data_IF_474723975221
#
_entry.id   IF_474723975221
#
_cell.length_a   1.000
_cell.length_b   1.000
_cell.length_c   1.000
_cell.angle_alpha   90.00
_cell.angle_beta   90.00
_cell.angle_gamma   90.00
#
_symmetry.space_group_name_H-M   'P 1'
#
loop_
_entity.id
_entity.type
_entity.pdbx_description
1 polymer ?
#
# COMPACT_ATOMS: atom_id res chain seq x y z
N UNK A 1 -18.40 -21.03 0.30
CA UNK A 1 -17.56 -19.83 0.55
C UNK A 1 -17.17 -19.19 -0.91
N UNK A 2 -17.41 -17.63 -1.68
CA UNK A 2 -17.09 -17.30 -2.38
C UNK A 2 -15.78 -16.69 -2.49
N UNK A 3 -14.83 -17.58 -3.67
CA UNK A 3 -13.26 -16.58 -3.65
C UNK A 3 -13.48 -14.81 -3.63
N UNK A 4 -12.98 -15.14 -2.43
CA UNK A 4 -12.90 -13.51 -2.53
C UNK A 4 -11.90 -12.86 -3.47
N UNK A 5 -11.99 -12.39 -4.92
CA UNK A 5 -11.49 -11.63 -5.68
C UNK A 5 -10.50 -10.54 -5.30
N UNK A 6 -9.52 -10.65 -5.33
CA UNK A 6 -8.55 -10.07 -5.20
C UNK A 6 -7.26 -9.65 -6.67
N UNK A 7 -7.62 -8.70 -6.26
CA UNK A 7 -6.91 -8.06 -7.20
C UNK A 7 -5.73 -7.62 -7.07
N UNK A 8 -4.42 -8.05 -5.87
CA UNK A 8 -3.09 -7.83 -6.06
C UNK A 8 -2.66 -8.37 -6.95
N UNK A 9 -1.21 -7.86 -7.47
CA UNK A 9 -0.02 -8.61 -8.24
C UNK A 9 1.22 -8.89 -7.84
N UNK A 10 1.90 -9.70 -8.20
CA UNK A 10 3.32 -9.86 -7.77
C UNK A 10 4.19 -8.36 -8.39
N UNK A 11 5.00 -8.16 -7.53
CA UNK A 11 5.74 -7.13 -7.51
C UNK A 11 7.15 -6.83 -7.06
N UNK A 12 7.94 -6.24 -7.91
CA UNK A 12 9.52 -6.34 -8.31
C UNK A 12 9.91 -4.87 -8.06
N UNK A 13 10.94 -4.52 -7.35
CA UNK A 13 11.44 -3.26 -7.32
C UNK A 13 13.05 -3.31 -7.19
N UNK A 14 14.13 -2.92 -8.27
CA UNK A 14 15.32 -3.29 -7.81
C UNK A 14 15.68 -2.20 -7.62
N UNK A 15 16.73 -1.27 -6.60
CA UNK A 15 17.43 -0.41 -5.82
C UNK A 15 18.38 -1.05 -4.69
N UNK A 16 19.84 -0.22 -5.36
CA UNK A 16 20.74 -0.43 -4.39
C UNK A 16 21.42 -1.46 -4.95
N UNK A 17 21.45 -2.27 -6.20
CA UNK A 17 21.60 -4.13 -6.41
C UNK A 17 20.84 -4.60 -5.61
N UNK A 18 19.97 -4.72 -4.88
CA UNK A 18 18.93 -5.75 -4.14
C UNK A 18 17.58 -5.24 -4.77
N UNK A 19 16.94 -6.60 -5.13
CA UNK A 19 15.62 -6.78 -5.49
C UNK A 19 14.63 -7.06 -4.57
N UNK A 20 13.36 -5.89 -4.10
CA UNK A 20 12.47 -6.24 -3.37
C UNK A 20 11.36 -6.69 -4.20
N UNK A 21 10.89 -7.85 -3.26
CA UNK A 21 9.75 -8.38 -3.67
C UNK A 21 8.31 -8.15 -3.16
N UNK A 22 7.16 -8.33 -3.30
CA UNK A 22 5.84 -8.51 -3.23
C UNK A 22 5.14 -9.18 -3.62
N UNK A 23 4.56 -10.60 -3.29
CA UNK A 23 3.45 -11.25 -3.68
C UNK A 23 1.95 -11.11 -3.72
N UNK A 24 1.72 -11.79 -4.57
CA UNK A 24 -0.40 -12.22 -4.46
C UNK A 24 -0.69 -12.15 -3.01
N UNK A 25 0.06 -13.16 -2.73
CA UNK A 25 0.08 -13.96 -0.94
C UNK A 25 -0.03 -12.77 -0.05
N UNK A 26 1.28 -12.30 -0.17
CA UNK A 26 1.81 -10.94 1.02
C UNK A 26 0.78 -10.20 0.73
N UNK A 27 -0.30 -9.55 -0.01
CA UNK A 27 -1.46 -8.58 -0.37
C UNK A 27 -2.65 -9.17 0.63
N UNK A 28 -2.89 -10.84 0.34
CA UNK A 28 -3.59 -11.40 0.44
C UNK A 28 -3.94 -11.48 2.04
N UNK A 29 -2.56 -12.09 2.89
CA UNK A 29 -2.78 -11.74 4.22
C UNK A 29 -2.98 -10.16 4.74
N UNK A 30 -3.15 -8.95 4.27
CA UNK A 30 -3.61 -7.83 4.64
C UNK A 30 -4.80 -7.78 4.65
N UNK A 31 -5.44 -8.48 3.46
CA UNK A 31 -7.22 -8.33 2.89
C UNK A 31 -7.95 -8.11 4.35
N UNK A 32 -8.95 -7.87 4.49
CA UNK A 32 -9.90 -7.73 5.50
C UNK A 32 -10.49 -6.93 6.83
N UNK A 33 -11.04 -6.58 7.51
CA UNK A 33 -11.71 -5.24 8.46
C UNK A 33 -10.60 -4.08 8.20
N UNK A 34 -11.87 -3.78 6.50
CA UNK A 34 -11.60 -2.25 6.26
C UNK A 34 -10.26 -2.00 5.19
N UNK A 35 -9.41 -3.20 5.31
CA UNK A 35 -8.77 -3.80 3.59
C UNK A 35 -9.02 -4.48 2.80
N UNK A 36 -9.61 -3.55 1.74
CA UNK A 36 -10.36 -4.12 0.77
C UNK A 36 -10.72 -3.48 -0.84
N UNK A 37 -10.75 -4.44 -1.74
CA UNK A 37 -11.30 -3.22 -3.04
C UNK A 37 -12.55 -3.12 -3.18
N UNK A 38 -12.68 -1.89 -3.60
CA UNK A 38 -13.84 -1.47 -3.95
C UNK A 38 -13.81 -2.18 -5.47
N UNK A 39 -12.96 -2.04 -6.44
CA UNK A 39 -12.78 -2.91 -7.52
C UNK A 39 -11.81 -3.01 -8.06
N UNK A 40 -11.25 -3.32 -9.14
CA UNK A 40 -9.71 -3.32 -9.87
C UNK A 40 -9.26 -2.17 -9.89
N UNK A 41 -7.94 -1.72 -9.51
CA UNK A 41 -7.50 -0.63 -9.11
C UNK A 41 -8.20 0.20 -8.23
N UNK A 42 -8.82 0.19 -7.61
CA UNK A 42 -9.81 0.43 -6.75
C UNK A 42 -9.69 -0.09 -5.50
N UNK A 43 -8.36 0.09 -4.89
CA UNK A 43 -8.51 -0.40 -3.65
C UNK A 43 -9.10 0.53 -2.27
N UNK A 44 -9.21 0.67 -1.22
CA UNK A 44 -9.70 1.35 0.26
C UNK A 44 -8.46 2.00 0.21
N UNK A 45 -8.76 3.29 0.91
CA UNK A 45 -7.68 4.13 1.26
C UNK A 45 -6.51 3.01 2.66
N UNK A 46 -7.26 2.35 3.66
CA UNK A 46 -6.65 1.65 4.46
C UNK A 46 -5.74 0.74 3.96
N UNK A 47 -6.25 0.07 2.41
CA UNK A 47 -5.37 -1.14 1.88
C UNK A 47 -4.29 -0.83 1.85
N UNK A 48 -4.75 0.50 0.72
CA UNK A 48 -3.12 1.38 0.43
C UNK A 48 -2.06 1.57 1.03
N UNK A 49 -2.72 2.53 2.45
CA UNK A 49 -1.71 2.04 3.54
C UNK A 49 -1.09 1.16 4.23
N UNK A 50 -1.73 0.08 4.04
CA UNK A 50 -1.48 -1.57 4.87
C UNK A 50 -0.31 -1.69 4.14
N UNK A 51 -0.59 -1.72 2.59
CA UNK A 51 0.32 -2.53 1.76
C UNK A 51 1.79 -1.34 1.62
N UNK A 52 1.57 0.10 1.89
CA UNK A 52 2.54 0.39 1.65
C UNK A 52 3.48 0.63 3.28
N UNK A 53 2.74 0.24 4.14
CA UNK A 53 3.23 0.21 5.41
C UNK A 53 4.30 -1.64 5.09
N UNK A 54 3.95 -2.54 4.95
CA UNK A 54 4.11 -3.52 4.16
C UNK A 54 5.54 -3.88 3.84
N UNK A 55 5.07 -2.74 2.16
CA UNK A 55 6.56 -2.48 1.61
C UNK A 55 7.71 -1.69 2.28
N UNK A 56 7.27 -0.89 2.86
CA UNK A 56 7.93 -0.40 3.93
C UNK A 56 9.17 -0.88 5.04
N UNK A 57 8.61 -1.88 5.31
CA UNK A 57 9.03 -2.55 6.34
C UNK A 57 10.31 -3.26 5.84
N UNK A 58 9.79 -4.28 4.36
CA UNK A 58 10.62 -4.64 3.31
C UNK A 58 12.04 -4.13 3.31
N UNK A 59 11.55 -2.74 2.68
CA UNK A 59 12.40 -2.12 2.24
C UNK A 59 13.95 -1.56 2.47
N UNK A 60 13.14 -1.49 3.94
CA UNK A 60 14.31 -0.62 5.06
C UNK A 60 15.05 0.60 4.85
N UNK A 61 16.17 0.76 4.43
CA UNK A 61 16.72 1.87 3.94
C UNK A 61 16.76 2.09 2.57
N UNK A 62 16.52 1.83 1.66
CA UNK A 62 16.47 2.27 0.62
C UNK A 62 15.46 3.22 0.05
N UNK A 63 14.45 3.70 1.02
CA UNK A 63 13.99 4.71 1.43
C UNK A 63 12.10 4.23 0.68
N UNK A 64 11.51 5.52 1.16
CA UNK A 64 10.01 5.69 1.05
C UNK A 64 9.59 5.71 -0.22
N UNK A 65 10.50 6.13 -1.62
CA UNK A 65 10.31 6.02 -3.29
C UNK A 65 10.28 4.81 -3.66
N UNK A 66 11.39 3.99 -2.92
CA UNK A 66 11.21 2.33 -3.47
C UNK A 66 10.12 1.50 -2.69
N UNK A 67 9.79 1.97 -1.07
CA UNK A 67 8.36 1.85 -0.96
C UNK A 67 7.02 2.08 -1.98
N UNK A 68 7.19 3.25 -1.93
CA UNK A 68 6.09 3.49 -2.89
C UNK A 68 5.93 2.98 -4.61
N UNK A 69 6.69 2.24 -5.21
CA UNK A 69 6.81 2.04 -6.35
C UNK A 69 6.47 0.68 -5.85
N UNK A 70 7.09 -0.15 -5.19
CA UNK A 70 6.87 -1.46 -4.95
C UNK A 70 4.90 -1.73 -4.40
N UNK A 71 4.72 -0.98 -3.43
CA UNK A 71 3.28 -0.87 -3.37
C UNK A 71 2.39 -0.80 -4.28
N UNK A 72 2.71 0.14 -5.23
CA UNK A 72 1.97 0.90 -6.39
C UNK A 72 1.73 -0.36 -7.53
N UNK A 73 2.91 -0.72 -7.63
CA UNK A 73 3.06 -2.41 -8.41
C UNK A 73 2.08 -3.21 -7.81
N UNK A 74 2.49 -3.72 -6.36
CA UNK A 74 1.08 -4.72 -5.48
C UNK A 74 0.01 -4.43 -5.91
N UNK A 75 -0.32 -3.24 -6.14
CA UNK A 75 -1.81 -2.63 -5.69
C UNK A 75 -2.25 -2.72 -7.56
N UNK A 76 -1.43 -2.56 -8.30
CA UNK A 76 -2.21 -2.66 -9.78
C UNK A 76 -2.72 -0.89 -10.13
N UNK A 77 -1.82 0.12 -9.12
CA UNK A 77 -2.31 1.62 -9.36
C UNK A 77 -0.87 2.16 -9.89
N UNK A 78 -0.94 3.63 -10.12
CA UNK A 78 0.07 4.37 -10.18
C UNK A 78 0.96 4.91 -8.70
N UNK A 79 2.40 5.31 -8.60
CA UNK A 79 2.66 5.95 -7.52
C UNK A 79 2.05 7.28 -7.27
N UNK A 80 1.25 7.95 -7.95
CA UNK A 80 0.80 9.46 -7.70
C UNK A 80 -0.40 8.89 -7.08
N UNK A 81 -1.11 7.95 -7.55
CA UNK A 81 -2.53 7.17 -7.00
C UNK A 81 -2.24 7.18 -5.96
N UNK A 82 -0.80 6.04 -5.24
CA UNK A 82 -0.69 5.87 -3.78
C UNK A 82 -0.63 7.40 -2.83
N UNK A 83 0.32 7.60 -3.57
CA UNK A 83 0.44 9.13 -2.52
C UNK A 83 -0.55 9.74 -2.09
N UNK A 84 -1.66 10.03 -2.99
CA UNK A 84 -2.44 10.94 -3.06
C UNK A 84 -3.88 10.16 -2.30
N UNK A 85 -3.59 8.75 -1.97
CA UNK A 85 -4.82 8.01 -1.20
C UNK A 85 -3.60 7.62 0.10
N UNK A 86 -2.38 7.84 0.21
CA UNK A 86 -2.38 8.40 1.49
C UNK A 86 -2.44 9.72 2.27
N UNK A 87 -1.86 10.64 1.56
CA UNK A 87 -2.28 12.33 2.11
C UNK A 87 -3.55 12.14 2.45
N UNK A 88 -4.42 11.44 1.49
CA UNK A 88 -6.11 11.63 1.60
C UNK A 88 -6.43 11.00 3.48
N UNK A 89 -5.70 9.90 3.58
CA UNK A 89 -5.83 9.22 4.92
C UNK A 89 -4.95 9.93 5.93
N UNK A 90 -4.22 10.17 6.05
CA UNK A 90 -3.27 11.52 6.91
C UNK A 90 -3.94 12.18 7.07
N UNK A 91 -4.47 13.09 6.52
CA UNK A 91 -5.92 14.49 5.97
C UNK A 91 -6.91 13.96 7.23
N UNK A 92 -7.51 12.51 6.82
CA UNK A 92 -8.80 11.94 7.42
C UNK A 92 -7.65 11.54 8.68
N UNK A 93 -7.23 11.02 9.05
CA UNK A 93 -7.06 11.02 10.37
C UNK A 93 -6.91 11.99 11.17
N UNK A 94 -5.72 12.94 10.82
CA UNK A 94 -5.80 14.29 11.46
C UNK A 94 -7.15 15.08 11.83
N UNK A 95 -8.25 15.01 10.97
CA UNK A 95 -9.42 15.56 11.49
C UNK A 95 -10.06 14.67 12.16
N UNK A 96 -10.43 13.13 11.97
CA UNK A 96 -11.07 12.61 13.03
C UNK A 96 -10.64 11.97 14.11
N UNK A 97 -9.15 11.75 14.18
CA UNK A 97 -8.41 11.63 15.75
C UNK A 97 -8.01 12.69 16.63
N UNK A 98 -8.15 13.93 15.59
CA UNK A 98 -7.27 14.89 16.08
C UNK A 98 -6.12 15.15 16.19
N UNK A 99 -5.37 14.11 15.65
CA UNK A 99 -4.01 13.98 15.55
C UNK A 99 -2.78 14.65 14.94
N UNK A 100 -3.13 16.08 14.44
CA UNK A 100 -2.47 17.10 13.77
C UNK A 100 -1.22 16.67 13.27
N UNK A 101 -0.31 16.02 13.87
CA UNK A 101 1.22 15.42 13.65
C UNK A 101 0.78 14.16 12.95
N UNK A 102 0.14 13.49 12.68
CA UNK A 102 -0.10 12.42 11.93
C UNK A 102 0.12 12.38 10.78
N UNK A 103 1.17 11.87 10.29
CA UNK A 103 2.27 11.10 9.13
C UNK A 103 2.16 10.28 9.01
N UNK A 104 2.71 9.51 7.55
CA UNK A 104 2.73 8.17 7.24
C UNK A 104 4.12 8.28 6.09
N UNK A 105 4.21 9.41 5.28
CA UNK A 105 4.86 9.54 4.09
C UNK A 105 6.11 10.53 4.54
#
# INVERSE_FOLDING_TARGET
MSEQQTYFRDAAVEAGGQVYTFSVADGQEIEGRGHYWHGPGEPSTWLVVGVFLEARSRVGDAGADVACELAAQALGISVDKLRQSIEWHENYMRWHDGDYEYRIL
#
